data_IF_188058049003
#
_entry.id   IF_188058049003
#
_cell.length_a   1.000
_cell.length_b   1.000
_cell.length_c   1.000
_cell.angle_alpha   90.00
_cell.angle_beta   90.00
_cell.angle_gamma   90.00
#
_symmetry.space_group_name_H-M   'P 1'
#
loop_
_entity.id
_entity.type
_entity.pdbx_description
1 polymer ?
#
# COMPACT_ATOMS: atom_id res chain seq x y z
N UNK A 1 13.41 -21.14 -16.17
CA UNK A 1 12.96 -21.68 -14.26
C UNK A 1 11.31 -21.34 -14.07
N UNK A 2 10.50 -21.64 -12.83
CA UNK A 2 9.71 -21.33 -12.63
C UNK A 2 9.81 -21.54 -10.97
N UNK A 3 9.32 -19.94 -10.78
CA UNK A 3 8.85 -19.91 -9.04
C UNK A 3 7.52 -20.11 -8.73
N UNK A 4 7.13 -20.37 -7.19
CA UNK A 4 6.24 -20.28 -6.84
C UNK A 4 6.11 -19.27 -5.73
N UNK A 5 5.68 -18.49 -5.47
CA UNK A 5 5.39 -17.65 -4.22
C UNK A 5 3.89 -18.17 -3.90
N UNK A 6 4.02 -17.81 -2.12
CA UNK A 6 2.26 -18.11 -1.82
C UNK A 6 2.53 -17.83 -0.23
N UNK A 7 1.24 -16.94 0.28
CA UNK A 7 1.25 -16.44 1.79
C UNK A 7 2.07 -17.61 2.56
N UNK A 8 1.54 -18.80 2.37
CA UNK A 8 2.27 -20.15 3.57
C UNK A 8 3.43 -20.04 3.12
N UNK A 9 4.40 -19.35 2.57
CA UNK A 9 5.73 -20.47 1.72
C UNK A 9 6.72 -19.40 2.85
N UNK A 10 7.95 -19.33 2.51
CA UNK A 10 9.29 -19.20 3.31
C UNK A 10 10.18 -18.77 2.41
N UNK A 11 10.81 -17.29 2.08
CA UNK A 11 11.74 -16.62 1.76
C UNK A 11 13.17 -17.65 1.45
N UNK A 12 13.44 -18.48 2.48
CA UNK A 12 14.23 -19.22 2.45
C UNK A 12 14.60 -20.59 1.97
N UNK A 13 13.17 -20.92 1.20
CA UNK A 13 12.77 -22.12 0.29
C UNK A 13 13.40 -21.86 -1.01
N UNK A 14 13.28 -23.16 -1.64
CA UNK A 14 13.45 -23.07 -2.77
C UNK A 14 13.07 -22.64 -3.91
N UNK A 15 11.71 -21.68 -3.36
CA UNK A 15 10.70 -21.51 -4.79
C UNK A 15 9.74 -22.61 -5.51
N UNK A 16 10.16 -23.72 -5.07
CA UNK A 16 9.17 -24.22 -5.91
C UNK A 16 7.82 -24.35 -5.39
N UNK A 17 6.91 -25.21 -6.21
CA UNK A 17 5.21 -25.33 -5.88
C UNK A 17 5.33 -25.98 -4.96
N UNK A 18 6.38 -26.98 -4.18
CA UNK A 18 5.82 -27.68 -2.95
C UNK A 18 6.90 -27.29 -1.94
N UNK A 19 7.58 -25.91 -2.08
CA UNK A 19 7.79 -25.15 -0.95
C UNK A 19 8.30 -24.17 -1.38
N UNK A 20 7.26 -23.11 -1.63
CA UNK A 20 7.21 -21.90 -2.32
C UNK A 20 7.82 -20.45 -1.10
N UNK A 21 8.11 -19.59 -1.86
CA UNK A 21 8.97 -18.50 -1.29
C UNK A 21 7.44 -17.28 -0.93
N UNK A 22 7.63 -17.04 0.35
CA UNK A 22 6.87 -15.67 1.28
C UNK A 22 6.23 -14.81 0.24
N UNK A 23 7.32 -14.30 -0.45
CA UNK A 23 7.12 -12.56 -0.98
C UNK A 23 7.40 -12.99 -2.27
N UNK A 24 6.95 -11.82 -3.12
CA UNK A 24 7.32 -11.34 -4.03
C UNK A 24 8.18 -10.89 -5.04
N UNK A 25 8.63 -9.77 -3.89
CA UNK A 25 9.92 -9.32 -3.60
C UNK A 25 11.41 -10.35 -3.58
N UNK A 26 11.03 -11.37 -2.72
CA UNK A 26 12.40 -12.53 -2.79
C UNK A 26 11.86 -13.01 -4.16
N UNK A 27 10.87 -13.55 -4.56
CA UNK A 27 11.30 -14.08 -6.50
C UNK A 27 11.93 -12.84 -7.43
N UNK A 28 11.60 -11.48 -7.38
CA UNK A 28 12.25 -10.53 -7.98
C UNK A 28 13.66 -10.45 -7.66
N UNK A 29 14.47 -10.59 -6.55
CA UNK A 29 15.58 -10.92 -6.51
C UNK A 29 16.22 -11.80 -7.21
N UNK A 30 15.43 -13.13 -7.12
CA UNK A 30 16.10 -14.11 -7.92
C UNK A 30 15.66 -14.55 -9.35
N UNK A 31 14.66 -13.99 -9.72
CA UNK A 31 14.35 -14.35 -11.20
C UNK A 31 15.19 -13.56 -12.06
N UNK A 32 15.93 -14.05 -12.97
CA UNK A 32 16.45 -13.97 -13.96
C UNK A 32 16.12 -14.43 -15.49
N UNK A 33 16.45 -13.55 -16.60
CA UNK A 33 15.89 -14.03 -18.14
C UNK A 33 15.65 -15.10 -18.50
N UNK A 34 13.95 -15.23 -18.88
CA UNK A 34 13.86 -16.64 -18.72
C UNK A 34 12.53 -16.91 -18.13
N UNK A 35 12.77 -16.86 -16.72
CA UNK A 35 12.30 -17.11 -15.62
C UNK A 35 10.88 -16.80 -15.53
N UNK A 36 10.39 -17.82 -14.81
CA UNK A 36 8.63 -17.16 -14.81
C UNK A 36 8.23 -17.08 -13.14
N UNK A 37 7.59 -16.47 -12.48
CA UNK A 37 7.14 -16.14 -11.37
C UNK A 37 5.72 -16.62 -11.14
N UNK A 38 5.15 -17.18 -10.55
CA UNK A 38 3.90 -17.69 -10.17
C UNK A 38 3.44 -17.64 -8.38
N UNK A 39 2.41 -16.33 -8.54
CA UNK A 39 2.10 -15.85 -7.58
C UNK A 39 0.38 -15.95 -7.19
N UNK A 40 0.53 -16.89 -5.50
CA UNK A 40 -0.79 -17.30 -5.40
C UNK A 40 -1.59 -16.89 -4.96
N UNK A 41 -2.90 -17.18 -4.42
CA UNK A 41 -4.06 -16.27 -4.19
C UNK A 41 -3.33 -15.42 -2.44
N UNK A 42 -3.56 -14.04 -2.84
CA UNK A 42 -3.34 -13.59 -1.35
C UNK A 42 -3.21 -12.37 -1.54
N UNK A 43 -3.15 -11.05 -0.17
CA UNK A 43 -2.78 -9.88 -0.53
C UNK A 43 -0.90 -9.68 0.33
N UNK A 44 -0.76 -9.11 -0.81
CA UNK A 44 0.62 -9.05 -0.88
C UNK A 44 1.43 -7.68 -0.61
N UNK A 45 1.70 -7.00 1.00
CA UNK A 45 2.02 -6.19 1.60
C UNK A 45 3.30 -5.76 0.91
N UNK A 46 3.77 -5.32 0.00
CA UNK A 46 5.04 -5.14 -0.46
C UNK A 46 5.38 -4.28 -1.53
N UNK A 47 6.70 -4.07 -1.65
CA UNK A 47 7.24 -2.77 -2.80
C UNK A 47 8.20 -3.51 -3.28
N UNK A 48 7.57 -4.38 -4.84
CA UNK A 48 8.06 -5.37 -6.07
C UNK A 48 9.34 -4.41 -6.56
N UNK A 49 10.37 -4.61 -6.13
CA UNK A 49 11.04 -3.92 -7.05
C UNK A 49 12.06 -5.37 -7.58
N UNK A 50 12.31 -5.51 -9.14
CA UNK A 50 12.77 -6.38 -9.77
C UNK A 50 14.29 -5.92 -9.80
N UNK A 51 15.38 -7.33 -9.61
CA UNK A 51 16.58 -6.53 -9.66
C UNK A 51 17.28 -6.82 -11.06
N UNK A 52 16.70 -7.93 -11.62
CA UNK A 52 17.55 -8.58 -13.05
C UNK A 52 16.31 -8.15 -13.97
N UNK A 53 16.61 -7.88 -15.37
CA UNK A 53 16.16 -7.79 -16.71
C UNK A 53 15.53 -8.70 -17.41
N UNK A 54 14.39 -8.89 -17.95
CA UNK A 54 14.70 -9.83 -18.93
C UNK A 54 15.17 -9.70 -20.73
N UNK A 55 15.55 -10.06 -21.40
CA UNK A 55 15.59 -9.80 -22.95
C UNK A 55 14.90 -10.13 -24.07
N UNK A 56 14.61 -9.58 -25.01
CA UNK A 56 13.94 -9.80 -25.71
C UNK A 56 13.08 -11.15 -26.19
N UNK A 57 14.05 -11.86 -26.10
CA UNK A 57 13.63 -13.47 -26.47
C UNK A 57 13.11 -14.20 -24.99
N UNK A 58 13.45 -13.87 -24.10
CA UNK A 58 13.42 -14.62 -22.84
C UNK A 58 13.09 -13.77 -21.73
N UNK A 59 11.89 -13.34 -21.75
CA UNK A 59 11.36 -12.33 -20.53
C UNK A 59 10.91 -12.70 -19.28
N UNK A 60 11.19 -12.33 -18.28
CA UNK A 60 11.11 -12.71 -16.53
C UNK A 60 9.42 -12.60 -16.61
N UNK A 61 8.80 -13.01 -16.32
CA UNK A 61 7.43 -12.98 -16.35
C UNK A 61 6.73 -13.80 -15.02
N UNK A 62 5.95 -12.58 -14.12
CA UNK A 62 5.18 -12.41 -13.23
C UNK A 62 3.73 -12.88 -13.59
N UNK A 63 2.97 -13.62 -12.83
CA UNK A 63 1.64 -14.27 -12.99
C UNK A 63 1.42 -14.48 -12.17
N UNK A 64 -0.28 -14.70 -11.87
CA UNK A 64 -1.13 -15.47 -11.29
C UNK A 64 -1.28 -16.46 -11.34
N UNK A 65 -1.34 -17.71 -10.73
CA UNK A 65 -1.25 -18.96 -10.55
C UNK A 65 -2.94 -19.06 -10.50
N UNK A 66 -3.92 -18.20 -10.72
CA UNK A 66 -5.02 -18.79 -11.47
C UNK A 66 -6.04 -19.27 -10.06
N UNK A 67 -5.39 -19.48 -9.15
CA UNK A 67 -6.09 -20.31 -7.81
C UNK A 67 -6.84 -19.06 -7.03
N UNK A 68 -7.15 -17.54 -7.33
CA UNK A 68 -8.08 -16.46 -6.48
C UNK A 68 -7.77 -15.56 -6.82
N UNK A 69 -8.12 -14.33 -5.95
CA UNK A 69 -7.14 -12.89 -6.18
C UNK A 69 -5.60 -13.22 -5.57
N UNK A 70 -4.81 -12.36 -6.53
CA UNK A 70 -3.73 -11.67 -6.00
C UNK A 70 -4.12 -10.05 -5.89
N UNK A 71 -3.50 -9.75 -5.27
CA UNK A 71 -3.54 -8.32 -4.63
C UNK A 71 -2.09 -8.06 -3.90
N UNK A 72 -1.47 -6.85 -4.74
CA UNK A 72 -0.22 -6.37 -5.09
C UNK A 72 -0.26 -5.13 -4.39
N UNK A 73 -0.29 -4.65 -2.85
CA UNK A 73 -0.53 -3.20 -2.37
C UNK A 73 0.55 -2.36 -1.39
N UNK A 74 0.60 -1.47 -1.71
CA UNK A 74 1.49 -0.83 -1.27
C UNK A 74 1.02 -0.11 0.39
N UNK A 75 -0.67 -0.10 1.13
CA UNK A 75 -0.99 0.39 1.59
C UNK A 75 -0.83 -0.73 3.57
N UNK A 76 -0.59 -0.17 4.29
CA UNK A 76 -0.89 -0.65 5.35
C UNK A 76 -1.89 -0.72 6.04
N UNK A 77 -2.03 -1.69 7.08
CA UNK A 77 -3.60 -2.03 7.50
C UNK A 77 -3.36 -1.50 9.33
N UNK A 78 -3.34 -0.51 9.35
CA UNK A 78 -3.78 0.29 10.99
C UNK A 78 -4.39 -0.77 11.65
N UNK A 79 -3.54 -0.37 13.01
CA UNK A 79 -4.42 -1.62 13.66
C UNK A 79 -4.63 -0.54 15.28
N UNK A 80 -4.87 -1.23 16.01
CA UNK A 80 -4.83 -0.64 17.64
C UNK A 80 -6.02 0.63 17.71
N UNK A 81 -6.86 0.60 16.52
CA UNK A 81 -7.59 2.06 16.80
C UNK A 81 -8.18 2.50 18.74
N UNK A 82 -7.93 3.64 18.98
CA UNK A 82 -8.85 4.05 20.29
C UNK A 82 -9.47 5.29 19.90
N UNK A 83 -10.83 5.06 20.12
CA UNK A 83 -12.13 6.10 20.21
C UNK A 83 -11.68 7.12 21.06
N UNK A 84 -11.15 8.38 20.95
CA UNK A 84 -11.21 9.45 21.73
C UNK A 84 -12.53 10.33 21.80
N UNK A 85 -13.28 10.27 21.50
CA UNK A 85 -14.67 10.48 21.49
C UNK A 85 -15.55 10.32 20.55
N UNK A 86 -16.62 10.73 20.49
CA UNK A 86 -17.84 10.64 19.64
C UNK A 86 -17.84 9.67 18.24
N UNK A 87 -17.23 9.94 16.86
CA UNK A 87 -16.91 9.21 15.86
C UNK A 87 -15.40 9.64 15.67
N UNK A 88 -14.15 10.17 16.79
CA UNK A 88 -13.19 10.08 16.18
C UNK A 88 -12.23 9.40 17.08
N UNK A 89 -11.63 8.37 16.28
CA UNK A 89 -10.69 7.21 16.64
C UNK A 89 -9.44 7.65 16.02
N UNK A 90 -7.95 7.53 16.96
CA UNK A 90 -6.76 7.41 17.02
C UNK A 90 -6.31 6.23 16.70
N UNK A 91 -5.10 6.41 15.98
CA UNK A 91 -3.88 5.07 16.44
C UNK A 91 -2.42 5.56 15.48
N UNK A 92 -1.70 4.99 16.31
CA UNK A 92 -0.22 5.27 16.05
C UNK A 92 0.65 4.44 15.28
N UNK A 93 1.07 5.01 14.36
CA UNK A 93 1.97 4.47 13.23
C UNK A 93 3.66 4.76 13.95
N UNK A 94 4.02 3.22 13.36
CA UNK A 94 5.66 3.06 13.75
C UNK A 94 6.27 3.35 12.51
N UNK A 95 7.05 4.51 13.16
CA UNK A 95 8.03 5.08 12.06
C UNK A 95 9.32 3.80 11.23
N UNK A 96 8.89 2.69 12.54
CA UNK A 96 9.63 1.49 11.34
C UNK A 96 9.13 0.74 10.17
N UNK A 97 7.97 1.02 9.97
CA UNK A 97 7.61 0.16 8.50
C UNK A 97 7.59 1.48 7.35
N UNK A 98 8.40 2.62 7.60
CA UNK A 98 8.44 3.69 6.49
C UNK A 98 10.06 3.01 6.39
N UNK A 99 10.73 3.11 5.49
CA UNK A 99 12.25 2.92 5.07
C UNK A 99 13.18 4.33 5.07
N UNK A 100 13.15 5.15 4.29
CA UNK A 100 14.10 6.42 4.03
C UNK A 100 12.84 7.74 4.27
N UNK A 101 11.83 7.38 4.12
CA UNK A 101 10.75 8.64 3.78
C UNK A 101 9.24 8.33 4.68
N UNK A 102 8.56 9.35 5.65
CA UNK A 102 7.60 8.73 6.42
C UNK A 102 6.91 9.73 5.46
N UNK A 103 5.73 9.15 4.67
CA UNK A 103 4.92 10.25 3.60
C UNK A 103 4.10 11.32 4.86
N UNK A 104 3.65 10.50 5.64
CA UNK A 104 2.73 11.63 6.35
C UNK A 104 3.60 12.56 7.48
N UNK A 105 4.87 12.48 7.18
CA UNK A 105 5.77 13.95 7.74
C UNK A 105 5.73 14.82 6.70
N UNK A 106 6.21 14.48 5.29
CA UNK A 106 6.29 15.43 4.04
C UNK A 106 5.03 16.03 3.27
N UNK A 107 5.30 17.45 3.30
CA UNK A 107 4.33 17.73 2.40
C UNK A 107 4.10 17.62 0.83
N UNK A 108 3.47 18.11 0.61
CA UNK A 108 2.99 17.90 -1.28
C UNK A 108 3.87 19.07 -1.30
N UNK A 109 4.88 19.04 -2.51
CA UNK A 109 5.68 20.69 -2.94
C UNK A 109 5.57 20.32 -4.28
N UNK A 110 5.58 21.20 -5.03
CA UNK A 110 6.01 21.55 -6.20
C UNK A 110 5.34 22.92 -6.85
N UNK A 111 5.57 23.54 -8.14
CA UNK A 111 5.13 24.41 -8.95
C UNK A 111 3.57 23.97 -9.09
N UNK A 112 3.49 22.97 -9.33
CA UNK A 112 1.96 22.50 -9.80
C UNK A 112 1.11 22.06 -8.47
N UNK A 113 1.53 22.51 -7.02
CA UNK A 113 0.54 22.64 -5.64
C UNK A 113 -0.14 24.15 -5.86
N UNK A 114 -1.63 24.26 -5.77
CA UNK A 114 -2.10 25.76 -5.78
C UNK A 114 -2.26 25.47 -4.03
N UNK A 115 -1.96 26.44 -3.07
CA UNK A 115 -1.56 26.33 -1.57
C UNK A 115 -3.10 26.71 -1.37
N UNK A 116 -3.64 26.00 -0.35
CA UNK A 116 -5.10 25.88 -0.12
C UNK A 116 -5.56 26.65 1.42
N UNK A 117 -6.25 26.24 1.64
CA UNK A 117 -5.90 26.73 3.79
C UNK A 117 -4.76 26.19 4.72
N UNK A 118 -4.01 25.13 3.82
CA UNK A 118 -3.45 24.19 4.78
C UNK A 118 -2.73 23.82 3.19
N UNK A 119 -0.97 23.28 3.75
CA UNK A 119 -0.53 22.23 2.72
C UNK A 119 -0.80 20.79 2.66
N UNK A 120 -1.34 19.81 2.43
CA UNK A 120 -1.88 18.47 2.53
C UNK A 120 0.05 17.83 2.51
N UNK A 121 -0.37 16.31 3.13
CA UNK A 121 0.84 15.36 3.24
C UNK A 121 0.79 14.76 1.80
N UNK A 122 1.92 14.15 1.80
CA UNK A 122 2.19 12.62 0.66
C UNK A 122 1.24 11.67 1.02
N UNK A 123 0.97 11.29 2.14
CA UNK A 123 0.13 10.06 2.88
C UNK A 123 -1.29 10.10 2.66
N UNK A 124 -1.85 9.11 2.38
CA UNK A 124 -3.16 8.83 2.06
C UNK A 124 -4.02 7.72 3.50
N UNK A 125 -4.47 8.12 3.81
CA UNK A 125 -5.55 7.05 4.53
C UNK A 125 -7.25 7.29 3.75
N UNK A 126 -7.54 5.13 3.66
CA UNK A 126 -8.56 4.74 3.42
C UNK A 126 -9.13 3.72 4.77
N UNK A 127 -10.33 4.46 4.90
CA UNK A 127 -11.70 3.60 5.35
C UNK A 127 -12.16 2.61 4.42
N UNK A 128 -11.95 1.21 4.88
CA UNK A 128 -12.80 0.11 4.12
C UNK A 128 -12.80 0.76 2.24
N UNK A 129 -11.87 0.81 2.14
CA UNK A 129 -11.27 1.23 0.58
C UNK A 129 -11.78 2.30 0.01
N UNK A 130 -12.40 3.38 0.78
CA UNK A 130 -12.42 4.65 0.81
C UNK A 130 -11.73 6.03 0.93
N UNK A 131 -11.00 6.55 0.06
CA UNK A 131 -9.84 7.70 0.61
C UNK A 131 -10.93 8.69 1.31
N UNK A 132 -10.20 9.23 2.40
CA UNK A 132 -10.39 9.89 3.67
C UNK A 132 -9.67 11.28 3.32
N UNK A 133 -10.36 12.41 3.48
CA UNK A 133 -9.71 13.49 3.35
C UNK A 133 -8.73 14.39 4.31
N UNK A 134 -7.71 14.48 4.21
CA UNK A 134 -6.86 15.32 5.55
C UNK A 134 -7.58 16.54 5.95
N UNK A 135 -7.43 16.56 6.96
CA UNK A 135 -7.67 17.64 7.56
C UNK A 135 -6.61 18.64 8.11
N UNK A 136 -6.74 19.89 8.42
CA UNK A 136 -5.45 20.74 8.77
C UNK A 136 -5.31 20.60 10.16
N UNK A 137 -6.03 20.22 11.05
CA UNK A 137 -5.87 19.96 12.66
C UNK A 137 -6.82 18.83 13.26
N UNK A 138 -6.43 18.20 14.57
CA UNK A 138 -7.58 17.82 15.06
C UNK A 138 -8.67 18.51 15.64
N UNK A 139 -8.89 19.23 15.49
CA UNK A 139 -10.35 19.87 16.11
C UNK A 139 -11.06 20.18 14.19
N UNK A 140 -10.51 19.74 13.26
CA UNK A 140 -11.11 19.26 12.36
C UNK A 140 -12.08 18.60 11.81
N UNK A 141 -11.25 17.26 12.40
CA UNK A 141 -11.84 15.86 12.86
C UNK A 141 -12.95 16.01 13.09
N UNK A 142 -12.78 16.82 14.44
CA UNK A 142 -14.09 16.42 15.32
C UNK A 142 -14.82 17.01 14.57
N UNK A 143 -14.86 18.16 13.89
CA UNK A 143 -15.94 18.67 13.18
C UNK A 143 -15.80 19.24 11.64
N UNK A 144 -15.64 18.03 11.32
CA UNK A 144 -15.48 18.14 9.58
C UNK A 144 -16.19 19.13 9.12
N UNK A 145 -15.33 20.21 7.85
CA UNK A 145 -16.34 20.57 7.23
C UNK A 145 -17.23 20.41 6.15
N UNK A 146 -18.00 20.33 5.82
CA UNK A 146 -19.04 19.80 4.72
C UNK A 146 -18.74 20.70 3.76
N UNK A 147 -18.24 20.22 2.51
CA UNK A 147 -18.07 21.03 0.92
C UNK A 147 -19.07 20.92 0.44
N UNK A 148 -19.94 22.15 0.38
CA UNK A 148 -21.02 22.35 -0.04
C UNK A 148 -21.39 22.02 -1.62
N UNK A 149 -20.40 21.87 -2.32
CA UNK A 149 -20.32 21.76 -3.78
C UNK A 149 -19.55 20.14 -4.05
N UNK A 150 -19.15 19.19 -3.42
CA UNK A 150 -18.66 18.06 -3.31
C UNK A 150 -19.85 17.12 -3.47
N UNK A 151 -19.75 16.88 -4.70
CA UNK A 151 -20.80 15.79 -5.35
C UNK A 151 -21.01 14.42 -4.19
N UNK A 152 -20.59 14.64 -3.02
CA UNK A 152 -19.91 13.32 -1.92
C UNK A 152 -19.81 14.12 -0.75
N UNK A 153 -21.04 14.68 -0.45
CA UNK A 153 -20.82 15.95 0.65
C UNK A 153 -20.83 14.67 2.26
N UNK A 154 -21.57 13.09 1.66
CA UNK A 154 -21.44 12.26 2.84
C UNK A 154 -20.26 11.88 2.77
N UNK A 155 -19.25 11.34 1.94
CA UNK A 155 -17.70 11.09 1.93
C UNK A 155 -16.97 12.17 2.58
N UNK A 156 -16.95 13.27 2.06
CA UNK A 156 -16.65 14.58 3.03
C UNK A 156 -16.90 14.84 4.58
N UNK A 157 -17.42 13.94 5.12
CA UNK A 157 -17.25 13.98 6.62
C UNK A 157 -15.86 12.93 6.77
N UNK A 158 -15.18 11.87 5.95
CA UNK A 158 -14.40 11.23 6.00
C UNK A 158 -12.69 12.00 6.02
N UNK A 159 -12.58 12.19 7.26
CA UNK A 159 -11.11 13.09 7.30
C UNK A 159 -10.19 12.82 8.50
N UNK A 160 -9.11 12.98 7.88
CA UNK A 160 -7.57 12.12 8.83
C UNK A 160 -6.86 13.18 9.16
N UNK A 161 -5.95 13.45 10.06
CA UNK A 161 -4.93 14.42 10.56
C UNK A 161 -3.80 13.07 11.37
#
# INVERSE_FOLDING_TARGET
>A
MEYHVAKTGNDGALGTKEQPFLTISHAALVAVAGDTVIVHAGVYREWVSPVNGGIEDARIIYQSAGDGEVVISGAEQMKDWKNIGGQVWTAEIDNSIFTERNPYKEELAGDWVFPGKFVPHLGDVYLNNMPMYEAASVERVKEPEVWPEAKFAEESKLVWY
#
